data_IF_021350480756
#
_entry.id   IF_021350480756
#
_cell.length_a   1.000
_cell.length_b   1.000
_cell.length_c   1.000
_cell.angle_alpha   90.00
_cell.angle_beta   90.00
_cell.angle_gamma   90.00
#
_symmetry.space_group_name_H-M   'P 1'
#
loop_
_entity.id
_entity.type
_entity.pdbx_description
1 polymer ?
#
# COMPACT_ATOMS: atom_id res chain seq x y z
N UNK A 1 -28.65 -57.91 -18.42
CA UNK A 1 -27.54 -56.63 -18.28
C UNK A 1 -26.69 -56.66 -16.80
N UNK A 2 -25.38 -56.67 -16.46
CA UNK A 2 -24.48 -56.87 -15.46
C UNK A 2 -24.72 -56.29 -14.07
N UNK A 3 -24.92 -56.50 -13.36
CA UNK A 3 -25.52 -55.52 -11.63
C UNK A 3 -24.13 -55.18 -11.86
N UNK A 4 -22.84 -55.12 -12.22
CA UNK A 4 -21.99 -54.11 -12.11
C UNK A 4 -22.23 -52.86 -12.97
N UNK A 5 -22.39 -52.96 -14.41
CA UNK A 5 -22.61 -52.23 -15.29
C UNK A 5 -23.85 -51.29 -14.66
N UNK A 6 -24.78 -51.70 -14.15
CA UNK A 6 -26.63 -51.12 -13.26
C UNK A 6 -25.54 -50.22 -12.40
N UNK A 7 -24.71 -51.02 -11.55
CA UNK A 7 -24.06 -50.12 -10.70
C UNK A 7 -23.27 -48.95 -10.82
N UNK A 8 -22.46 -49.04 -12.06
CA UNK A 8 -21.37 -48.10 -12.97
C UNK A 8 -22.15 -47.25 -12.95
N UNK A 9 -23.69 -47.20 -13.85
CA UNK A 9 -24.50 -45.88 -14.43
C UNK A 9 -24.87 -45.16 -13.29
N UNK A 10 -25.36 -45.83 -12.50
CA UNK A 10 -25.85 -45.17 -11.39
C UNK A 10 -25.01 -44.32 -10.75
N UNK A 11 -23.31 -44.46 -10.16
CA UNK A 11 -22.96 -43.67 -9.95
C UNK A 11 -22.41 -42.91 -11.03
N UNK A 12 -22.11 -42.73 -12.09
CA UNK A 12 -21.51 -41.77 -12.95
C UNK A 12 -23.33 -40.79 -12.82
N UNK A 13 -24.10 -41.12 -13.00
CA UNK A 13 -25.24 -40.52 -13.03
C UNK A 13 -25.37 -39.45 -11.57
N UNK A 14 -25.62 -39.93 -10.12
CA UNK A 14 -25.32 -39.68 -9.12
C UNK A 14 -23.95 -38.22 -9.49
N UNK A 15 -23.25 -38.55 -9.65
CA UNK A 15 -21.87 -37.87 -9.82
C UNK A 15 -22.41 -36.31 -11.00
N UNK A 16 -22.94 -37.00 -11.78
CA UNK A 16 -23.76 -35.70 -12.96
C UNK A 16 -24.41 -34.88 -12.14
N UNK A 17 -25.42 -35.08 -11.82
CA UNK A 17 -26.42 -34.68 -11.08
C UNK A 17 -25.84 -33.53 -10.07
N UNK A 18 -24.72 -34.19 -9.35
CA UNK A 18 -24.13 -33.44 -8.35
C UNK A 18 -22.88 -32.07 -8.52
N UNK A 19 -22.57 -32.38 -9.78
CA UNK A 19 -21.70 -31.73 -10.13
C UNK A 19 -22.42 -30.39 -10.81
N UNK A 20 -23.49 -30.98 -11.67
CA UNK A 20 -24.36 -29.91 -12.04
C UNK A 20 -25.27 -28.76 -10.87
N UNK A 21 -25.79 -29.35 -9.79
CA UNK A 21 -26.39 -28.76 -8.56
C UNK A 21 -25.16 -28.08 -8.30
N UNK A 22 -23.85 -28.23 -8.07
CA UNK A 22 -22.44 -27.46 -7.82
C UNK A 22 -22.34 -26.58 -8.19
N UNK A 23 -22.50 -26.73 -9.51
CA UNK A 23 -22.41 -25.89 -10.61
C UNK A 23 -22.59 -24.54 -11.03
N UNK A 24 -24.28 -25.05 -10.95
CA UNK A 24 -25.84 -24.04 -11.08
C UNK A 24 -25.80 -23.41 -10.09
N UNK A 25 -25.47 -24.13 -8.35
CA UNK A 25 -25.61 -22.96 -7.38
C UNK A 25 -24.56 -21.96 -6.98
N UNK A 26 -23.24 -21.98 -7.87
CA UNK A 26 -22.20 -21.15 -7.67
C UNK A 26 -22.50 -20.40 -9.01
N UNK A 27 -22.80 -20.40 -10.22
CA UNK A 27 -22.75 -19.52 -11.22
C UNK A 27 -24.35 -18.62 -10.19
N UNK A 28 -25.15 -19.35 -9.69
CA UNK A 28 -26.61 -18.38 -9.87
C UNK A 28 -25.95 -17.92 -8.64
N UNK A 29 -25.56 -17.94 -7.52
CA UNK A 29 -24.98 -16.71 -6.28
C UNK A 29 -23.74 -16.02 -7.02
N UNK A 30 -23.02 -15.76 -7.96
CA UNK A 30 -22.03 -15.00 -8.73
C UNK A 30 -23.17 -14.18 -9.70
N UNK A 31 -24.02 -14.73 -10.33
CA UNK A 31 -25.18 -13.79 -10.97
C UNK A 31 -26.25 -12.70 -9.89
N UNK A 32 -25.93 -13.19 -8.82
CA UNK A 32 -26.91 -12.20 -7.80
C UNK A 32 -26.02 -11.47 -7.39
N UNK A 33 -24.69 -11.14 -7.08
CA UNK A 33 -23.89 -10.08 -7.02
C UNK A 33 -24.25 -8.79 -7.61
N UNK A 34 -24.66 -8.00 -7.47
CA UNK A 34 -25.08 -6.44 -8.26
C UNK A 34 -23.86 -5.99 -8.58
N UNK A 35 -23.58 -5.79 -9.71
CA UNK A 35 -22.95 -4.95 -10.36
C UNK A 35 -21.98 -3.92 -10.03
N UNK A 36 -23.06 -3.49 -9.35
CA UNK A 36 -22.18 -2.18 -8.37
C UNK A 36 -21.36 -2.42 -7.49
N UNK A 37 -21.17 -4.16 -7.06
CA UNK A 37 -20.25 -4.13 -6.32
C UNK A 37 -18.86 -4.84 -6.20
N UNK A 38 -18.36 -4.89 -7.71
CA UNK A 38 -17.95 -5.28 -8.46
C UNK A 38 -16.61 -4.09 -8.65
N UNK A 39 -16.92 -2.62 -9.21
CA UNK A 39 -16.51 -1.62 -9.38
C UNK A 39 -15.95 -0.84 -8.14
N UNK A 40 -16.82 -0.96 -6.77
CA UNK A 40 -16.48 -0.52 -5.12
C UNK A 40 -15.17 -1.19 -4.84
N UNK A 41 -15.43 -2.98 -4.73
CA UNK A 41 -14.56 -3.51 -4.57
C UNK A 41 -13.17 -3.59 -5.67
N UNK A 42 -13.41 -3.67 -6.69
CA UNK A 42 -12.00 -3.28 -7.12
C UNK A 42 -11.04 -1.87 -7.23
N UNK A 43 -12.17 -0.71 -6.94
CA UNK A 43 -11.42 0.44 -6.16
C UNK A 43 -11.06 0.58 -5.04
N UNK A 44 -11.39 -0.15 -4.63
CA UNK A 44 -10.93 -0.19 -2.68
C UNK A 44 -9.81 -1.32 -2.68
N UNK A 45 -9.98 -2.57 -3.68
CA UNK A 45 -8.49 -3.45 -3.48
C UNK A 45 -7.77 -2.40 -3.94
N UNK A 46 -7.64 -1.53 -5.19
CA UNK A 46 -6.65 -0.47 -5.55
C UNK A 46 -6.01 0.21 -4.99
N UNK A 47 -7.16 1.14 -4.16
CA UNK A 47 -6.70 2.15 -2.72
C UNK A 47 -6.16 0.84 -1.40
N UNK A 48 -6.50 0.38 -1.25
CA UNK A 48 -5.70 -0.67 -0.18
C UNK A 48 -4.18 -0.69 -0.90
N UNK A 49 -4.17 -1.26 -2.10
CA UNK A 49 -2.62 -1.39 -2.41
C UNK A 49 -1.75 -0.21 -2.99
N UNK A 50 -2.81 0.41 -2.65
CA UNK A 50 -1.76 1.93 -3.33
C UNK A 50 -1.49 2.19 -1.58
N UNK A 51 -1.87 2.02 -0.47
CA UNK A 51 -1.91 2.62 0.47
C UNK A 51 -0.82 1.46 1.31
N UNK A 52 -0.55 0.45 1.23
CA UNK A 52 0.44 -0.85 1.32
C UNK A 52 1.68 -0.15 0.45
N UNK A 53 1.84 0.21 -0.85
CA UNK A 53 2.79 0.64 -1.39
C UNK A 53 3.18 1.93 -1.13
N UNK A 54 2.55 3.27 -0.39
CA UNK A 54 2.73 4.03 0.11
C UNK A 54 3.85 3.94 0.97
N UNK A 55 2.94 3.15 2.06
CA UNK A 55 3.86 2.76 3.66
C UNK A 55 5.28 2.15 3.36
N UNK A 56 5.04 0.81 2.30
CA UNK A 56 6.59 0.23 1.84
C UNK A 56 7.47 1.42 1.34
N UNK A 57 6.89 2.65 0.52
CA UNK A 57 7.81 3.15 -0.01
C UNK A 57 8.30 4.41 1.14
N UNK A 58 7.52 4.72 1.73
CA UNK A 58 7.82 5.53 3.36
C UNK A 58 8.78 5.11 4.03
N UNK A 59 8.96 3.67 4.10
CA UNK A 59 9.67 2.62 5.20
C UNK A 59 11.21 2.95 5.23
N UNK A 60 11.55 2.85 3.64
CA UNK A 60 12.79 2.27 3.21
C UNK A 60 13.58 3.31 2.53
N UNK A 61 13.44 4.96 2.66
CA UNK A 61 14.21 5.74 1.31
C UNK A 61 15.36 6.63 2.88
N UNK A 62 14.67 7.00 3.83
CA UNK A 62 15.47 7.81 4.70
C UNK A 62 15.55 7.24 5.96
N UNK A 63 17.23 7.35 5.86
CA UNK A 63 18.12 7.24 7.38
C UNK A 63 17.01 7.93 8.32
N UNK A 64 17.34 7.63 9.55
CA UNK A 64 16.69 7.81 10.50
C UNK A 64 16.89 9.51 11.46
N UNK A 65 16.54 10.70 10.82
CA UNK A 65 17.38 11.90 11.27
C UNK A 65 17.01 11.83 12.81
N UNK A 66 18.01 11.70 13.10
CA UNK A 66 18.29 12.15 14.86
C UNK A 66 18.49 13.88 14.97
N UNK A 67 16.39 14.02 15.41
CA UNK A 67 17.09 15.61 15.35
C UNK A 67 17.86 16.31 16.74
N UNK A 68 18.54 15.21 17.35
CA UNK A 68 19.78 16.15 18.57
C UNK A 68 20.92 15.76 17.38
N UNK A 69 21.45 15.49 16.35
CA UNK A 69 22.45 15.31 15.29
C UNK A 69 22.68 16.69 14.32
N UNK A 70 23.12 17.72 14.94
CA UNK A 70 23.03 18.48 14.12
C UNK A 70 24.64 18.79 13.38
N UNK A 71 24.52 17.93 12.13
CA UNK A 71 25.90 17.81 11.37
C UNK A 71 26.62 19.32 10.89
N UNK A 72 25.91 20.32 11.54
CA UNK A 72 26.53 21.77 11.27
C UNK A 72 26.79 22.50 12.91
N UNK A 73 26.76 21.73 13.95
CA UNK A 73 27.25 22.93 14.95
C UNK A 73 28.36 22.32 15.69
N UNK A 74 28.80 21.43 14.99
CA UNK A 74 30.32 21.87 15.12
C UNK A 74 31.70 22.55 13.49
N UNK A 75 30.55 22.55 12.63
CA UNK A 75 31.24 23.38 11.43
C UNK A 75 32.17 24.86 11.69
N UNK A 76 33.17 24.83 10.89
CA UNK A 76 34.37 25.85 11.12
C UNK A 76 33.19 27.21 10.74
N UNK A 77 33.14 28.28 11.63
CA UNK A 77 32.69 29.80 11.03
C UNK A 77 33.94 30.13 9.63
N UNK A 78 33.91 29.61 8.94
CA UNK A 78 34.67 30.09 7.54
C UNK A 78 35.01 31.74 7.02
N UNK A 79 34.14 32.41 7.53
CA UNK A 79 34.12 33.71 7.06
C UNK A 79 33.28 34.49 8.33
N UNK A 80 33.98 34.99 9.44
CA UNK A 80 33.15 35.51 11.00
C UNK A 80 33.36 37.48 10.40
N UNK A 81 31.67 37.18 10.26
CA UNK A 81 31.54 38.63 9.91
C UNK A 81 32.31 39.98 10.96
N UNK A 82 32.50 39.56 12.03
CA UNK A 82 33.76 40.25 13.04
C UNK A 82 34.66 40.64 11.93
N UNK A 83 35.14 39.86 11.36
CA UNK A 83 37.07 39.45 11.02
C UNK A 83 36.36 40.05 9.43
N UNK A 84 35.94 40.09 8.49
CA UNK A 84 35.23 40.21 7.51
C UNK A 84 34.50 41.63 6.79
N UNK A 85 33.80 42.26 7.94
CA UNK A 85 33.68 43.17 7.73
C UNK A 85 34.01 44.36 8.13
N UNK A 86 34.60 45.21 6.85
CA UNK A 86 35.49 46.32 7.59
C UNK A 86 34.22 47.30 8.30
N UNK A 87 33.37 47.39 8.33
CA UNK A 87 32.39 48.22 9.16
C UNK A 87 31.96 48.09 10.29
N UNK A 88 32.45 46.64 11.20
CA UNK A 88 31.65 46.06 11.57
C UNK A 88 31.91 46.94 13.12
N UNK A 89 32.23 47.92 13.61
CA UNK A 89 32.71 48.96 14.40
C UNK A 89 32.03 50.22 14.66
N UNK A 90 31.02 50.44 13.30
CA UNK A 90 30.00 51.50 12.91
C UNK A 90 28.68 51.35 14.22
N UNK A 91 28.51 51.66 15.35
CA UNK A 91 27.44 52.40 15.66
C UNK A 91 26.13 52.45 14.89
N UNK A 92 25.17 51.48 14.76
CA UNK A 92 24.27 51.84 14.13
C UNK A 92 23.22 52.27 14.79
N UNK A 93 22.90 52.68 16.36
CA UNK A 93 22.86 54.21 17.26
C UNK A 93 23.62 54.85 17.37
N UNK A 94 23.07 56.74 16.99
CA UNK A 94 23.70 57.83 17.09
C UNK A 94 23.52 57.91 19.08
N UNK A 95 22.43 57.26 19.12
CA UNK A 95 22.00 57.86 20.33
C UNK A 95 21.95 56.70 21.98
N UNK A 96 22.95 55.82 21.67
CA UNK A 96 23.43 54.59 22.48
C UNK A 96 25.29 55.03 23.08
#
# INVERSE_FOLDING_TARGET
MDKRLLVGIGVLGAILVVGAAAFGYRYYKKSNVPAESTGINALEQAGNSTDNLSSQASQGVLPSIDPQSNPMENAPDTNPVSKTNPYSGVKTNPFK
#
